data_IF_235707773099
#
_entry.id   IF_235707773099
#
_cell.length_a   1.000
_cell.length_b   1.000
_cell.length_c   1.000
_cell.angle_alpha   90.00
_cell.angle_beta   90.00
_cell.angle_gamma   90.00
#
_symmetry.space_group_name_H-M   'P 1'
#
loop_
_entity.id
_entity.type
_entity.pdbx_description
1 polymer ?
#
# COMPACT_ATOMS: atom_id res chain seq x y z
N UNK A 1 -13.12 30.67 -6.98
CA UNK A 1 -12.21 31.83 -7.21
C UNK A 1 -11.00 31.50 -6.96
N UNK A 2 -10.27 30.99 -6.38
CA UNK A 2 -8.53 30.18 -6.24
C UNK A 2 -8.53 29.61 -7.59
N UNK A 3 -9.18 28.71 -8.10
CA UNK A 3 -9.56 27.65 -9.29
C UNK A 3 -9.17 29.03 -10.39
N UNK A 4 -10.14 29.82 -10.13
CA UNK A 4 -10.42 30.73 -11.58
C UNK A 4 -9.03 31.31 -11.58
N UNK A 5 -8.54 32.20 -10.63
CA UNK A 5 -7.16 32.56 -10.81
C UNK A 5 -5.99 31.84 -10.77
N UNK A 6 -5.98 30.61 -10.77
CA UNK A 6 -4.82 30.07 -10.64
C UNK A 6 -4.74 29.64 -12.38
N UNK A 7 -6.13 29.20 -12.53
CA UNK A 7 -6.23 28.64 -14.42
C UNK A 7 -6.26 29.91 -14.97
N UNK A 8 -6.23 30.71 -14.67
CA UNK A 8 -6.08 32.48 -15.48
C UNK A 8 -4.63 32.66 -15.36
N UNK A 9 -3.85 32.60 -14.42
CA UNK A 9 -2.28 32.47 -14.14
C UNK A 9 -1.61 31.46 -15.26
N UNK A 10 -2.36 30.08 -14.97
CA UNK A 10 -1.49 29.17 -15.80
C UNK A 10 -1.50 29.52 -17.42
N UNK A 11 -2.89 29.33 -17.95
CA UNK A 11 -3.05 30.33 -19.21
C UNK A 11 -2.33 31.10 -19.94
N UNK A 12 -2.14 32.39 -18.71
CA UNK A 12 -1.33 33.07 -19.14
C UNK A 12 0.11 32.97 -19.17
N UNK A 13 0.93 32.32 -18.34
CA UNK A 13 2.42 31.49 -18.37
C UNK A 13 2.29 30.51 -19.66
N UNK A 14 1.34 30.01 -19.87
CA UNK A 14 1.53 29.12 -21.74
C UNK A 14 1.18 29.89 -22.64
N UNK A 15 0.70 31.20 -22.55
CA UNK A 15 0.38 31.82 -23.60
C UNK A 15 2.14 32.24 -24.21
N UNK A 16 2.67 32.78 -22.90
CA UNK A 16 4.08 32.97 -23.28
C UNK A 16 5.85 32.16 -23.22
N UNK A 17 5.28 30.95 -22.98
CA UNK A 17 6.47 30.02 -23.19
C UNK A 17 5.82 29.17 -23.79
N UNK A 18 7.24 28.42 -24.51
CA UNK A 18 7.17 27.33 -25.36
C UNK A 18 6.70 25.89 -24.47
N UNK A 19 6.35 24.89 -24.10
CA UNK A 19 6.34 23.62 -23.34
C UNK A 19 7.72 23.20 -22.69
N UNK A 20 8.38 23.24 -24.00
CA UNK A 20 10.05 23.20 -23.53
C UNK A 20 10.94 23.50 -22.65
N UNK A 21 10.83 24.88 -22.24
CA UNK A 21 11.57 26.23 -21.52
C UNK A 21 10.72 26.48 -20.55
N UNK A 22 9.21 25.31 -19.57
CA UNK A 22 9.28 25.71 -18.95
C UNK A 22 9.97 24.77 -17.44
N UNK A 23 9.87 25.73 -16.07
CA UNK A 23 10.46 24.70 -14.76
C UNK A 23 9.64 25.19 -14.01
N UNK A 24 8.77 24.61 -13.69
CA UNK A 24 7.98 25.29 -12.42
C UNK A 24 8.15 24.32 -11.22
N UNK A 25 8.52 24.91 -9.85
CA UNK A 25 8.52 24.36 -8.44
C UNK A 25 7.41 24.68 -7.70
N UNK A 26 6.34 23.89 -7.51
CA UNK A 26 5.81 24.34 -6.00
C UNK A 26 5.45 23.40 -5.14
N UNK A 27 6.14 24.26 -4.14
CA UNK A 27 6.14 23.43 -2.76
C UNK A 27 4.75 24.43 -1.75
N UNK A 28 3.98 23.24 -1.26
CA UNK A 28 2.49 23.25 -0.98
C UNK A 28 3.04 22.74 0.84
N UNK A 29 3.31 23.84 1.53
CA UNK A 29 3.85 23.26 3.08
C UNK A 29 2.89 23.75 4.35
N UNK A 30 1.64 24.55 3.65
CA UNK A 30 0.72 24.74 4.79
C UNK A 30 -0.99 24.22 3.88
N UNK A 31 -2.04 23.44 4.79
CA UNK A 31 -3.03 22.58 4.09
C UNK A 31 -4.28 24.37 4.03
N UNK A 32 -3.97 24.86 4.55
CA UNK A 32 -5.05 26.33 4.07
C UNK A 32 -4.67 26.95 2.92
N UNK A 33 -3.18 27.10 2.37
CA UNK A 33 -2.86 27.64 1.37
C UNK A 33 -3.04 26.98 -0.50
N UNK A 34 -2.66 25.47 0.69
CA UNK A 34 -2.72 24.53 -1.07
C UNK A 34 -4.38 24.77 -1.70
N UNK A 35 -4.21 24.66 -3.21
CA UNK A 35 -5.77 24.51 -3.42
C UNK A 35 -6.59 23.54 -3.27
N UNK A 36 -8.01 23.54 -2.93
CA UNK A 36 -8.32 22.16 -2.48
C UNK A 36 -8.57 21.16 -3.59
N UNK A 37 -7.86 20.96 -4.63
CA UNK A 37 -7.49 19.89 -4.73
C UNK A 37 -6.23 19.28 -4.83
N UNK A 38 -5.25 20.02 -4.33
CA UNK A 38 -4.23 19.43 -3.56
C UNK A 38 -4.15 19.47 -2.11
N UNK A 39 -4.83 18.29 -1.99
CA UNK A 39 -4.96 18.02 -0.50
C UNK A 39 -3.83 16.70 -0.03
N UNK A 40 -2.76 17.31 0.84
CA UNK A 40 -1.98 16.94 1.26
C UNK A 40 -0.69 17.76 0.90
N UNK A 41 0.59 17.31 1.81
CA UNK A 41 1.46 17.87 1.77
C UNK A 41 2.43 17.11 0.54
N UNK A 42 2.55 17.78 -0.49
CA UNK A 42 3.23 17.31 -1.98
C UNK A 42 4.26 17.84 -2.13
N UNK A 43 5.30 17.82 -3.01
CA UNK A 43 5.83 18.64 -3.39
C UNK A 43 6.07 18.57 -4.86
N UNK A 44 5.36 19.13 -6.26
CA UNK A 44 5.07 19.32 -7.29
C UNK A 44 6.02 19.85 -8.19
N UNK A 45 6.52 19.02 -8.65
CA UNK A 45 7.98 19.66 -9.92
C UNK A 45 7.14 19.36 -11.27
N UNK A 46 7.20 20.37 -12.54
CA UNK A 46 7.27 20.70 -13.74
C UNK A 46 8.14 20.71 -14.48
N UNK A 47 8.38 19.99 -15.58
CA UNK A 47 9.70 20.67 -16.38
C UNK A 47 9.58 19.97 -17.60
N UNK A 48 9.19 20.92 -18.85
CA UNK A 48 8.55 20.43 -19.59
C UNK A 48 6.85 19.75 -19.94
N UNK A 49 7.00 18.22 -20.50
CA UNK A 49 6.34 17.89 -20.45
C UNK A 49 5.58 16.62 -19.20
N UNK A 50 6.53 17.17 -18.53
CA UNK A 50 6.83 16.01 -17.01
C UNK A 50 6.70 16.74 -15.87
N UNK A 51 5.60 15.97 -15.04
CA UNK A 51 5.02 16.44 -13.90
C UNK A 51 5.83 15.30 -13.05
N UNK A 52 6.14 16.03 -11.45
CA UNK A 52 6.83 15.13 -10.57
C UNK A 52 6.23 15.10 -9.64
N UNK A 53 5.61 14.10 -8.81
CA UNK A 53 4.59 14.88 -7.57
C UNK A 53 5.79 13.62 -6.24
N UNK A 54 6.24 14.69 -5.74
CA UNK A 54 6.64 13.70 -4.45
C UNK A 54 6.09 14.14 -2.95
N UNK A 55 5.94 12.73 -2.35
CA UNK A 55 5.49 13.13 -0.82
C UNK A 55 6.23 12.96 0.33
N UNK A 56 5.63 13.67 1.60
CA UNK A 56 6.72 13.77 2.53
C UNK A 56 7.40 12.94 2.87
N UNK A 57 7.43 11.64 2.52
CA UNK A 57 7.78 9.97 3.02
C UNK A 57 8.88 9.92 1.80
N UNK A 58 9.00 10.92 0.97
CA UNK A 58 9.82 10.68 -0.53
C UNK A 58 9.65 9.84 -1.62
N UNK A 59 8.27 9.14 -1.44
CA UNK A 59 7.18 8.53 -2.57
C UNK A 59 7.33 9.92 -4.02
N UNK A 60 7.99 8.80 -4.63
CA UNK A 60 7.59 9.81 -6.52
C UNK A 60 6.94 9.41 -7.54
N UNK A 61 6.02 9.95 -7.70
CA UNK A 61 5.18 9.53 -9.06
C UNK A 61 5.44 10.52 -10.06
N UNK A 62 5.18 9.81 -11.39
CA UNK A 62 5.81 11.18 -12.64
C UNK A 62 4.24 10.66 -13.89
N UNK A 63 3.74 11.78 -14.32
CA UNK A 63 3.67 11.57 -15.71
C UNK A 63 3.80 12.22 -16.77
N UNK A 64 3.66 12.31 -17.90
CA UNK A 64 4.01 13.01 -18.72
C UNK A 64 2.93 13.26 -19.94
N UNK A 65 2.54 14.54 -20.10
CA UNK A 65 1.64 14.98 -21.49
C UNK A 65 2.42 14.47 -22.76
N UNK A 66 1.27 13.57 -23.47
CA UNK A 66 1.71 13.24 -25.03
C UNK A 66 1.85 14.38 -25.45
N UNK A 67 2.74 14.49 -26.84
CA UNK A 67 3.06 16.14 -27.82
C UNK A 67 1.85 16.20 -28.31
N UNK A 68 0.78 15.32 -28.34
CA UNK A 68 -0.39 15.50 -29.47
C UNK A 68 -1.30 16.58 -28.63
N UNK A 69 -1.37 15.74 -27.31
CA UNK A 69 -2.64 16.17 -26.36
C UNK A 69 -2.13 17.76 -25.51
N UNK A 70 -3.31 18.55 -25.47
CA UNK A 70 -3.25 19.97 -24.68
C UNK A 70 -2.98 19.43 -23.26
N UNK A 71 -1.47 20.55 -22.99
CA UNK A 71 -0.95 20.46 -21.42
C UNK A 71 -2.25 20.75 -20.73
N UNK A 72 -3.31 20.18 -19.71
CA UNK A 72 -3.92 20.80 -18.41
C UNK A 72 -3.17 20.49 -17.16
N UNK A 73 -3.08 20.89 -16.82
CA UNK A 73 -2.28 21.33 -15.14
C UNK A 73 -3.25 19.82 -14.12
N UNK A 74 -4.43 20.40 -14.36
CA UNK A 74 -5.37 19.55 -13.48
C UNK A 74 -5.63 17.63 -13.43
N UNK A 75 -5.44 17.81 -15.00
CA UNK A 75 -5.66 16.51 -15.07
C UNK A 75 -3.98 15.39 -15.32
N UNK A 76 -2.91 16.30 -15.34
CA UNK A 76 -1.66 15.62 -14.58
C UNK A 76 -1.32 15.66 -12.94
N UNK A 77 -2.16 16.57 -12.35
CA UNK A 77 -2.78 16.45 -10.94
C UNK A 77 -3.07 15.14 -10.60
N UNK A 78 -4.59 15.20 -11.17
CA UNK A 78 -4.98 13.76 -10.70
C UNK A 78 -4.81 12.86 -11.24
N UNK A 79 -4.33 12.62 -12.39
CA UNK A 79 -3.03 11.39 -12.79
C UNK A 79 -1.96 11.12 -11.26
N UNK A 80 -1.86 12.27 -11.07
CA UNK A 80 -0.11 11.96 -10.08
C UNK A 80 -0.80 11.66 -8.83
N UNK A 81 -2.09 12.09 -8.35
CA UNK A 81 -2.98 11.57 -6.78
C UNK A 81 -3.46 10.26 -7.38
N UNK A 82 -3.94 9.62 -8.47
CA UNK A 82 -4.23 8.19 -8.61
C UNK A 82 -3.41 7.49 -8.48
N UNK A 83 -1.66 8.05 -9.49
CA UNK A 83 -0.65 6.82 -8.96
C UNK A 83 -0.25 6.85 -7.51
N UNK A 84 -0.06 8.11 -6.68
CA UNK A 84 0.57 8.40 -5.53
C UNK A 84 -0.32 7.17 -4.40
N UNK A 85 -1.52 7.76 -4.63
CA UNK A 85 -2.49 6.86 -3.89
C UNK A 85 -2.56 4.96 -4.05
N UNK A 86 -2.21 4.34 -5.49
CA UNK A 86 -1.58 3.28 -5.76
C UNK A 86 -0.35 2.79 -5.17
N UNK A 87 0.56 3.69 -5.20
CA UNK A 87 1.76 3.26 -4.64
C UNK A 87 1.65 3.54 -3.15
N UNK A 88 0.80 4.24 -2.29
CA UNK A 88 0.78 4.11 -0.88
C UNK A 88 -0.77 2.69 -0.39
N UNK A 89 -0.53 1.80 -1.47
CA UNK A 89 -1.42 1.14 -1.32
C UNK A 89 -0.78 0.16 -0.75
N UNK A 90 -0.10 -0.48 0.47
CA UNK A 90 0.52 -1.56 1.04
C UNK A 90 0.65 -2.73 -0.28
N UNK A 91 1.81 -3.48 -0.84
CA UNK A 91 1.55 -4.25 -1.54
C UNK A 91 1.19 -5.40 -0.80
N UNK A 92 0.37 -6.13 -1.60
CA UNK A 92 -0.62 -7.04 -1.19
C UNK A 92 0.28 -8.28 -1.19
N UNK A 93 0.12 -8.87 0.55
CA UNK A 93 1.13 -9.87 0.64
C UNK A 93 0.65 -11.74 0.02
N UNK A 94 1.67 -12.40 -0.40
CA UNK A 94 1.19 -12.88 -1.34
C UNK A 94 1.82 -14.36 -0.73
N UNK A 95 1.87 -15.71 -1.09
CA UNK A 95 2.20 -16.89 -0.84
C UNK A 95 3.65 -16.49 -1.46
N UNK A 96 4.53 -17.47 -0.70
CA UNK A 96 6.01 -17.18 -0.47
C UNK A 96 6.34 -15.63 0.00
N UNK A 97 6.14 -14.49 0.38
CA UNK A 97 6.48 -13.59 0.67
C UNK A 97 7.37 -13.63 1.67
N UNK A 98 8.33 -12.97 1.79
CA UNK A 98 8.71 -13.01 3.40
C UNK A 98 8.09 -11.67 4.34
N UNK A 99 7.84 -12.26 5.71
CA UNK A 99 6.95 -11.06 6.07
C UNK A 99 7.33 -10.85 7.65
N UNK A 100 6.56 -10.14 8.40
CA UNK A 100 6.94 -10.06 9.88
C UNK A 100 5.47 -9.34 10.29
N UNK A 101 5.95 -9.54 12.05
CA UNK A 101 4.21 -9.70 12.84
C UNK A 101 4.79 -8.37 13.04
N UNK A 102 3.77 -7.77 12.37
CA UNK A 102 3.58 -6.29 13.58
C UNK A 102 2.69 -6.53 14.86
N UNK A 103 1.91 -7.50 15.16
CA UNK A 103 1.43 -7.68 16.18
C UNK A 103 1.29 -9.40 16.44
N UNK A 104 1.86 -9.77 17.49
CA UNK A 104 1.83 -11.10 18.00
C UNK A 104 0.74 -11.97 18.33
N UNK A 105 0.04 -11.99 17.39
CA UNK A 105 -1.43 -12.70 17.64
C UNK A 105 -1.65 -13.80 16.70
N UNK A 106 -2.03 -15.18 17.14
CA UNK A 106 -2.40 -15.82 16.46
C UNK A 106 -3.59 -16.65 16.87
N UNK A 107 -3.87 -17.54 15.49
CA UNK A 107 -5.24 -18.17 15.72
C UNK A 107 -5.16 -19.50 16.88
N UNK A 108 -5.92 -20.37 17.33
CA UNK A 108 -6.04 -21.43 17.75
C UNK A 108 -6.11 -22.37 16.76
N UNK A 109 -5.68 -23.60 16.22
CA UNK A 109 -5.76 -24.74 15.32
C UNK A 109 -7.00 -25.02 15.25
N UNK A 110 -7.84 -25.67 16.45
CA UNK A 110 -9.34 -26.14 16.62
C UNK A 110 -10.04 -24.64 15.67
N UNK A 111 -10.29 -23.61 15.95
CA UNK A 111 -10.45 -22.25 15.21
C UNK A 111 -10.48 -22.41 13.41
N UNK A 112 -9.64 -23.18 13.17
CA UNK A 112 -8.87 -22.63 11.79
C UNK A 112 -9.61 -24.29 10.99
N UNK A 113 -10.45 -24.98 11.57
CA UNK A 113 -10.80 -25.48 10.90
C UNK A 113 -11.32 -25.86 9.35
N UNK A 114 -12.17 -24.69 9.17
CA UNK A 114 -12.67 -24.81 7.86
C UNK A 114 -11.63 -23.97 6.89
N UNK A 115 -10.38 -23.02 7.20
CA UNK A 115 -9.86 -22.46 6.45
C UNK A 115 -8.95 -23.57 5.94
N UNK A 116 -8.53 -24.77 6.96
CA UNK A 116 -7.34 -25.92 6.20
C UNK A 116 -8.28 -26.59 5.57
N UNK A 117 -9.46 -27.03 5.57
CA UNK A 117 -10.59 -28.13 4.48
C UNK A 117 -10.11 -27.01 3.32
N UNK A 118 -11.01 -25.69 3.43
CA UNK A 118 -11.41 -24.79 2.10
C UNK A 118 -9.96 -24.43 1.62
N UNK A 119 -8.94 -24.34 1.82
CA UNK A 119 -7.51 -24.35 0.99
C UNK A 119 -6.68 -25.71 1.06
N UNK A 120 -6.96 -26.58 1.25
CA UNK A 120 -6.42 -27.91 1.67
C UNK A 120 -5.63 -27.67 1.80
N UNK A 121 -5.26 -27.25 3.00
CA UNK A 121 -3.86 -27.37 3.92
C UNK A 121 -3.61 -28.84 4.11
N UNK A 122 -2.11 -29.11 3.87
CA UNK A 122 -1.87 -30.11 4.30
C UNK A 122 -1.50 -30.55 5.89
N UNK A 123 -1.88 -32.11 6.14
CA UNK A 123 -2.11 -32.69 7.18
C UNK A 123 -0.71 -32.11 8.29
N UNK A 124 0.12 -32.10 7.96
CA UNK A 124 1.55 -31.73 8.54
C UNK A 124 1.10 -30.19 9.35
N UNK A 125 1.08 -29.63 7.87
CA UNK A 125 0.65 -27.89 8.36
C UNK A 125 0.05 -27.92 9.42
N UNK A 126 -0.75 -28.32 9.25
CA UNK A 126 -2.25 -28.70 10.36
C UNK A 126 -1.56 -29.40 11.64
N UNK A 127 -0.88 -30.18 12.00
CA UNK A 127 -0.25 -30.85 13.01
C UNK A 127 1.10 -29.44 13.67
N UNK A 128 1.73 -29.07 12.86
CA UNK A 128 2.74 -27.96 13.07
C UNK A 128 1.80 -27.03 14.00
N UNK A 129 0.44 -26.44 13.32
CA UNK A 129 0.25 -25.14 13.67
C UNK A 129 -0.32 -25.43 15.41
N UNK A 130 -0.98 -26.95 15.36
CA UNK A 130 -1.31 -27.01 16.87
C UNK A 130 -0.72 -27.62 17.53
N UNK A 131 0.77 -28.06 16.94
CA UNK A 131 1.87 -28.46 17.89
C UNK A 131 2.25 -26.63 18.71
N UNK A 132 2.80 -25.61 17.55
CA UNK A 132 2.60 -24.23 18.26
C UNK A 132 2.16 -23.62 19.46
N UNK A 133 0.40 -24.29 18.91
CA UNK A 133 -0.31 -23.48 20.02
C UNK A 133 -0.26 -24.25 21.43
N UNK A 134 0.06 -26.14 21.17
CA UNK A 134 0.14 -26.24 22.36
C UNK A 134 1.32 -26.34 23.40
N UNK A 135 2.63 -26.49 22.65
CA UNK A 135 4.08 -25.75 23.14
C UNK A 135 4.14 -24.37 23.72
N UNK A 136 2.99 -23.45 23.38
CA UNK A 136 3.49 -22.31 23.89
C UNK A 136 4.60 -20.97 23.38
N UNK A 137 4.51 -22.06 21.76
CA UNK A 137 5.54 -21.04 21.07
C UNK A 137 4.65 -19.69 20.43
N UNK A 138 5.07 -18.40 20.72
CA UNK A 138 4.29 -17.36 20.20
C UNK A 138 5.17 -16.85 18.70
N UNK A 139 4.35 -16.03 17.71
CA UNK A 139 4.61 -15.40 17.10
C UNK A 139 5.80 -14.55 17.65
N UNK A 140 7.09 -14.41 17.26
CA UNK A 140 7.67 -13.27 17.25
C UNK A 140 8.31 -12.58 16.10
N UNK A 141 8.28 -10.73 16.74
CA UNK A 141 8.25 -9.88 16.23
C UNK A 141 9.48 -9.42 15.02
N UNK A 142 9.97 -9.97 15.74
CA UNK A 142 12.19 -9.60 15.19
C UNK A 142 12.36 -10.72 14.28
N UNK A 143 11.60 -12.07 14.00
CA UNK A 143 11.78 -12.51 13.22
C UNK A 143 11.05 -13.04 11.82
N UNK A 144 11.45 -13.16 10.22
CA UNK A 144 11.11 -13.21 9.13
C UNK A 144 10.34 -14.59 9.60
N UNK A 145 9.54 -14.55 8.79
CA UNK A 145 8.46 -16.22 8.34
C UNK A 145 8.04 -16.01 7.03
N UNK A 146 7.79 -16.79 6.32
CA UNK A 146 7.44 -17.10 5.03
C UNK A 146 6.01 -17.49 4.65
N UNK A 147 5.15 -16.57 3.83
CA UNK A 147 3.83 -16.74 3.44
C UNK A 147 3.37 -18.48 2.82
N UNK A 148 2.98 -19.13 3.63
CA UNK A 148 2.39 -20.23 3.19
C UNK A 148 1.08 -20.68 2.45
N UNK A 149 0.19 -19.83 2.93
CA UNK A 149 -1.08 -19.78 2.51
C UNK A 149 -1.65 -18.54 3.16
N UNK A 150 -2.65 -17.84 2.42
CA UNK A 150 -3.47 -17.06 2.01
C UNK A 150 -5.09 -17.16 2.02
N UNK A 151 -5.89 -16.49 2.89
CA UNK A 151 -7.23 -17.10 2.35
C UNK A 151 -8.26 -16.37 3.31
N UNK A 152 -9.73 -16.94 3.33
CA UNK A 152 -10.34 -16.18 4.17
C UNK A 152 -11.03 -17.26 5.38
N UNK A 153 -11.11 -17.06 6.26
CA UNK A 153 -11.79 -17.59 7.66
C UNK A 153 -13.12 -16.76 8.01
N UNK A 154 -14.38 -17.33 8.09
CA UNK A 154 -15.58 -16.91 8.93
C UNK A 154 -15.57 -17.28 10.03
N UNK A 155 -15.55 -16.04 10.84
CA UNK A 155 -15.85 -16.48 12.13
C UNK A 155 -17.38 -16.75 12.53
N UNK A 156 -17.47 -17.89 13.42
CA UNK A 156 -18.97 -18.48 13.62
C UNK A 156 -19.48 -17.63 14.10
N UNK A 157 -18.84 -16.82 15.45
CA UNK A 157 -19.36 -15.96 16.72
C UNK A 157 -20.38 -14.89 16.08
N UNK A 158 -19.92 -14.23 15.13
CA UNK A 158 -19.99 -12.89 14.59
C UNK A 158 -20.34 -12.74 13.40
N UNK A 159 -20.13 -13.78 12.78
CA UNK A 159 -20.05 -14.50 10.99
C UNK A 159 -19.75 -13.26 9.88
N UNK A 160 -18.82 -12.63 10.71
CA UNK A 160 -17.70 -12.18 9.71
C UNK A 160 -16.63 -12.54 9.15
N UNK A 161 -16.15 -12.18 8.19
CA UNK A 161 -14.94 -12.63 6.89
C UNK A 161 -13.61 -11.94 7.60
N UNK A 162 -12.83 -12.86 8.02
CA UNK A 162 -11.38 -12.58 7.80
C UNK A 162 -10.73 -12.95 6.96
N UNK A 163 -9.20 -11.88 6.28
CA UNK A 163 -8.61 -12.16 5.69
C UNK A 163 -7.47 -12.97 7.03
N UNK A 164 -7.03 -13.93 6.51
CA UNK A 164 -5.79 -14.72 7.17
C UNK A 164 -4.93 -15.21 6.47
N UNK A 165 -3.46 -15.41 7.63
CA UNK A 165 -2.37 -16.13 6.16
C UNK A 165 -1.98 -17.08 7.51
N UNK A 166 -1.42 -18.25 6.86
CA UNK A 166 -0.64 -19.31 7.41
C UNK A 166 1.07 -19.45 7.03
N UNK A 167 1.46 -19.04 8.05
CA UNK A 167 2.85 -18.54 7.84
C UNK A 167 3.90 -19.32 8.84
N UNK A 168 5.75 -19.42 8.39
CA UNK A 168 6.27 -20.25 8.48
C UNK A 168 7.27 -19.51 9.03
N UNK A 169 8.07 -19.59 10.32
CA UNK A 169 9.19 -19.46 10.81
C UNK A 169 10.29 -19.86 9.98
N UNK A 170 11.24 -18.91 9.65
CA UNK A 170 12.11 -19.42 8.97
C UNK A 170 13.45 -19.44 9.81
N UNK A 171 13.53 -19.42 10.77
CA UNK A 171 14.07 -20.24 11.97
C UNK A 171 14.28 -21.68 12.69
N UNK A 172 12.61 -21.60 13.05
CA UNK A 172 12.31 -23.07 13.72
C UNK A 172 11.57 -23.84 13.18
N UNK A 173 11.17 -23.33 11.82
CA UNK A 173 10.13 -24.26 11.33
C UNK A 173 8.75 -23.82 11.63
N UNK A 174 8.09 -23.48 13.00
CA UNK A 174 7.02 -23.72 13.41
C UNK A 174 6.35 -22.22 12.76
N UNK A 175 4.83 -23.33 12.51
CA UNK A 175 3.94 -22.42 11.76
C UNK A 175 2.56 -22.20 12.83
N UNK A 176 2.07 -21.06 12.23
CA UNK A 176 1.10 -20.13 12.99
C UNK A 176 0.21 -19.41 11.66
N UNK A 177 -0.95 -19.52 12.03
CA UNK A 177 -2.36 -18.84 11.60
C UNK A 177 -2.63 -17.71 12.27
N UNK A 178 -2.73 -16.61 11.40
CA UNK A 178 -2.42 -14.92 11.76
C UNK A 178 -3.89 -14.02 10.90
N UNK A 179 -4.25 -13.16 11.53
CA UNK A 179 -5.09 -12.00 10.60
C UNK A 179 -3.92 -11.69 9.61
N UNK A 180 -4.23 -11.61 8.47
CA UNK A 180 -3.59 -10.75 7.42
C UNK A 180 -2.83 -9.33 7.91
N UNK A 181 -3.95 -8.57 8.62
CA UNK A 181 -3.48 -7.06 8.77
C UNK A 181 -2.42 -7.23 10.57
N UNK A 182 -2.08 -8.42 10.30
CA UNK A 182 -1.08 -8.65 11.89
C UNK A 182 0.40 -8.87 11.17
N UNK A 183 0.38 -9.13 9.78
CA UNK A 183 1.60 -8.99 8.65
C UNK A 183 2.08 -7.65 8.29
N UNK A 184 3.28 -7.36 7.98
CA UNK A 184 3.76 -6.33 7.15
C UNK A 184 5.02 -6.89 6.81
N UNK A 185 5.32 -6.67 5.24
CA UNK A 185 6.46 -7.19 4.12
C UNK A 185 7.87 -6.77 4.85
N UNK A 186 8.58 -7.91 4.66
CA UNK A 186 9.93 -7.57 4.84
C UNK A 186 10.63 -6.82 3.55
N UNK A 187 10.97 -5.72 3.53
CA UNK A 187 11.36 -5.73 2.61
C UNK A 187 12.96 -5.56 2.47
#
# INVERSE_FOLDING_TARGET
MWDDVFNSLWDEIMKERTKKDMKLEYKFYEKNLAPKWLEGDYDLHIEGNRMTMTSKDGKKVETRCHPEDDWRLQVGIDELKERMAEVKKPREIKVGDKVRFNRADCYNAKQMIDFFSAYKVPAQDVIDVAQANVTGNWPNKFIDYTVKYVGYYTNVIDRKQYKVALVQSNNSGAKFVTDYANLELVS
#
